data_IF_727599929710
#
_entry.id   IF_727599929710
#
_cell.length_a   1.000
_cell.length_b   1.000
_cell.length_c   1.000
_cell.angle_alpha   90.00
_cell.angle_beta   90.00
_cell.angle_gamma   90.00
#
_symmetry.space_group_name_H-M   'P 1'
#
loop_
_entity.id
_entity.type
_entity.pdbx_description
1 polymer ?
#
# COMPACT_ATOMS: atom_id res chain seq x y z
N UNK A 1 1.30 -0.26 -3.26
CA UNK A 1 2.32 0.51 -2.24
C UNK A 1 2.16 1.76 -3.30
N UNK A 2 1.77 2.98 -3.21
CA UNK A 2 1.80 4.25 -3.88
C UNK A 2 2.85 4.87 -2.73
N UNK A 3 3.87 5.39 -3.73
CA UNK A 3 5.16 5.80 -3.44
C UNK A 3 4.84 7.22 -3.48
N UNK A 4 5.22 8.27 -2.76
CA UNK A 4 4.96 9.71 -2.52
C UNK A 4 6.51 10.39 -2.37
N UNK A 5 6.65 11.12 -3.12
CA UNK A 5 8.30 11.68 -3.22
C UNK A 5 7.44 13.54 -2.07
N UNK A 6 7.91 13.34 -0.77
CA UNK A 6 7.66 14.55 -0.45
C UNK A 6 8.87 15.70 -0.24
N UNK A 7 9.26 16.04 -1.22
CA UNK A 7 10.25 17.13 -1.13
C UNK A 7 10.09 18.16 -2.16
N UNK A 8 9.54 19.43 -1.46
CA UNK A 8 9.57 20.58 -2.08
C UNK A 8 11.52 21.01 -1.87
N UNK A 9 12.05 21.16 -2.83
CA UNK A 9 13.54 21.39 -3.07
C UNK A 9 13.47 22.68 -4.15
N UNK A 10 14.14 23.49 -3.82
CA UNK A 10 14.37 24.69 -4.95
C UNK A 10 15.53 24.25 -6.05
N UNK A 11 15.95 23.09 -5.88
CA UNK A 11 16.74 22.26 -6.52
C UNK A 11 16.79 20.93 -7.53
N UNK A 12 15.21 20.62 -7.05
CA UNK A 12 14.95 19.47 -8.27
C UNK A 12 14.24 19.95 -9.38
N UNK A 13 14.76 19.14 -10.56
CA UNK A 13 13.76 19.39 -11.97
C UNK A 13 12.57 18.61 -11.64
N UNK A 14 11.64 18.43 -11.92
CA UNK A 14 10.57 17.10 -12.49
C UNK A 14 11.20 16.25 -14.00
N UNK A 15 10.66 15.26 -13.48
CA UNK A 15 11.14 14.46 -14.85
C UNK A 15 10.16 13.35 -15.10
N UNK A 16 9.79 12.55 -16.63
CA UNK A 16 9.03 11.87 -16.33
C UNK A 16 9.60 10.41 -14.90
N UNK A 17 8.03 9.71 -14.47
CA UNK A 17 8.77 8.90 -14.07
C UNK A 17 9.22 7.75 -14.44
N UNK A 18 10.16 6.90 -13.91
CA UNK A 18 10.35 5.46 -14.20
C UNK A 18 10.21 4.06 -13.50
N UNK A 19 9.56 4.17 -12.74
CA UNK A 19 8.90 4.00 -11.16
C UNK A 19 8.07 3.46 -10.93
N UNK A 20 6.96 2.28 -12.33
CA UNK A 20 5.59 2.00 -12.27
C UNK A 20 5.59 1.11 -12.51
N UNK A 21 4.49 0.19 -12.16
CA UNK A 21 3.82 -1.35 -12.71
C UNK A 21 3.77 -2.64 -11.76
N UNK A 22 3.60 -3.30 -12.49
CA UNK A 22 3.26 -4.07 -11.81
C UNK A 22 4.40 -4.88 -10.85
N UNK A 23 3.81 -5.10 -9.07
CA UNK A 23 5.20 -5.50 -8.50
C UNK A 23 4.48 -6.84 -7.49
N UNK A 24 5.47 -7.94 -7.64
CA UNK A 24 5.53 -9.40 -7.38
C UNK A 24 6.40 -9.95 -6.41
N UNK A 25 5.83 -10.17 -5.09
CA UNK A 25 6.62 -10.03 -3.50
C UNK A 25 6.99 -12.23 -3.92
N UNK A 26 8.15 -12.14 -3.56
CA UNK A 26 8.54 -13.72 -3.94
C UNK A 26 8.04 -14.08 -2.59
N UNK A 27 7.70 -15.50 -2.50
CA UNK A 27 6.56 -15.96 -1.55
C UNK A 27 5.37 -15.23 -0.62
N UNK A 28 4.61 -14.60 -1.55
CA UNK A 28 3.85 -14.03 -0.82
C UNK A 28 2.19 -14.60 -1.64
N UNK A 29 2.31 -15.03 -2.11
CA UNK A 29 1.23 -16.02 -3.46
C UNK A 29 0.99 -14.66 -4.73
N UNK A 30 0.51 -15.08 -5.82
CA UNK A 30 -0.30 -14.45 -6.53
C UNK A 30 -0.86 -13.13 -6.13
N UNK A 31 -0.52 -12.32 -5.42
CA UNK A 31 -0.86 -10.81 -5.00
C UNK A 31 -0.14 -9.38 -6.00
N UNK A 32 -1.00 -9.10 -7.04
CA UNK A 32 -0.90 -7.57 -8.09
C UNK A 32 -0.69 -6.84 -7.20
N UNK A 33 0.52 -6.31 -6.71
CA UNK A 33 0.87 -5.15 -6.16
C UNK A 33 1.26 -4.45 -7.16
N UNK A 34 0.38 -2.77 -7.38
CA UNK A 34 0.79 -1.62 -7.71
C UNK A 34 1.98 -0.62 -7.07
N UNK A 35 2.94 -0.30 -8.00
CA UNK A 35 3.64 0.45 -7.81
C UNK A 35 4.02 2.06 -8.64
N UNK A 36 3.58 3.43 -7.84
CA UNK A 36 3.76 4.48 -8.69
C UNK A 36 4.50 5.35 -7.66
N UNK A 37 5.83 5.93 -8.82
CA UNK A 37 6.32 6.87 -7.57
C UNK A 37 5.70 8.19 -8.89
N UNK A 38 4.99 9.68 -7.81
CA UNK A 38 4.58 10.19 -8.54
C UNK A 38 5.00 11.74 -7.91
N UNK A 39 4.66 12.56 -8.21
CA UNK A 39 5.10 14.02 -7.33
C UNK A 39 4.23 15.27 -7.42
N UNK A 40 3.03 15.59 -8.39
CA UNK A 40 1.87 16.53 -8.31
C UNK A 40 0.26 16.50 -8.33
N UNK A 41 -0.20 15.75 -9.31
CA UNK A 41 -1.57 15.93 -9.27
C UNK A 41 -2.21 14.60 -8.36
N UNK A 42 -2.82 14.61 -7.28
CA UNK A 42 -3.67 13.42 -6.39
C UNK A 42 -4.57 13.11 -7.20
N UNK A 43 -5.48 14.19 -8.19
CA UNK A 43 -6.63 13.70 -9.38
C UNK A 43 -6.36 12.60 -10.37
N UNK A 44 -4.63 12.62 -10.45
CA UNK A 44 -4.45 11.54 -11.83
C UNK A 44 -3.83 10.19 -10.88
N UNK A 45 -3.16 10.25 -9.43
CA UNK A 45 -3.37 9.30 -9.04
C UNK A 45 -4.25 8.47 -8.76
N UNK A 46 -5.29 9.49 -8.21
CA UNK A 46 -7.11 8.62 -8.10
C UNK A 46 -7.76 8.10 -9.36
N UNK A 47 -7.08 8.79 -10.74
CA UNK A 47 -7.65 8.22 -11.54
C UNK A 47 -7.03 6.73 -12.25
N UNK A 48 -5.44 6.78 -12.06
CA UNK A 48 -4.62 5.93 -12.07
C UNK A 48 -5.47 4.23 -11.17
N UNK A 49 -5.86 4.54 -10.04
CA UNK A 49 -5.96 3.60 -9.17
C UNK A 49 -7.75 3.27 -9.25
N UNK A 50 -7.98 3.93 -10.23
CA UNK A 50 -9.38 3.53 -10.17
C UNK A 50 -9.45 3.02 -12.02
N UNK A 51 -9.01 3.51 -12.84
CA UNK A 51 -9.04 3.18 -14.26
C UNK A 51 -7.81 2.09 -14.65
N UNK A 52 -6.88 2.10 -14.07
CA UNK A 52 -5.23 1.51 -14.47
C UNK A 52 -5.85 -0.09 -13.71
N UNK A 53 -5.58 0.08 -12.40
CA UNK A 53 -5.58 -0.91 -11.24
C UNK A 53 -6.96 -1.55 -10.95
N UNK A 54 -7.76 -0.94 -11.60
CA UNK A 54 -9.47 -1.46 -11.31
C UNK A 54 -9.89 -1.53 -9.87
N UNK A 55 -9.49 -0.50 -9.17
CA UNK A 55 -9.71 -0.38 -7.27
C UNK A 55 -11.42 -0.09 -7.86
N UNK A 56 -12.33 -0.59 -6.69
CA UNK A 56 -13.76 -0.28 -7.16
C UNK A 56 -13.81 1.37 -6.21
N UNK A 57 -14.84 1.70 -6.35
CA UNK A 57 -14.70 3.03 -5.59
C UNK A 57 -15.25 3.01 -4.05
N UNK A 58 -14.19 4.20 -3.38
CA UNK A 58 -14.64 3.72 -1.80
C UNK A 58 -15.88 4.63 -1.41
N UNK A 59 -16.37 4.10 -0.70
CA UNK A 59 -17.74 4.60 0.14
C UNK A 59 -17.09 5.23 1.22
N UNK A 60 -15.76 4.86 1.51
CA UNK A 60 -14.89 5.76 2.62
C UNK A 60 -13.55 5.50 2.88
N UNK A 61 -12.56 5.90 3.02
CA UNK A 61 -11.15 5.96 2.92
C UNK A 61 -11.03 6.26 4.56
N UNK A 62 -10.13 5.23 5.22
CA UNK A 62 -9.42 5.35 7.00
C UNK A 62 -8.25 5.54 6.43
N UNK A 63 -7.99 6.42 7.08
CA UNK A 63 -6.16 6.70 7.35
C UNK A 63 -5.87 5.95 8.08
N UNK A 64 -5.06 5.21 8.68
CA UNK A 64 -4.38 4.89 10.16
C UNK A 64 -2.72 4.87 9.72
N UNK A 65 -2.40 6.20 10.54
CA UNK A 65 -1.20 6.76 10.90
C UNK A 65 -0.91 6.09 12.34
N UNK A 66 0.45 6.39 12.81
CA UNK A 66 1.17 5.85 13.47
C UNK A 66 2.31 6.07 13.56
N UNK A 67 3.06 5.87 14.77
CA UNK A 67 4.76 6.24 15.45
C UNK A 67 5.82 5.35 14.44
N UNK A 68 6.77 6.19 14.14
CA UNK A 68 7.88 5.20 12.91
C UNK A 68 8.65 4.77 13.70
N UNK A 69 9.06 3.42 13.79
CA UNK A 69 10.21 2.67 14.86
C UNK A 69 9.76 1.19 14.72
N UNK A 70 10.84 0.72 15.32
CA UNK A 70 10.84 -0.81 16.15
C UNK A 70 9.98 -1.32 17.58
N UNK A 71 9.49 -0.27 17.78
CA UNK A 71 8.02 -0.29 18.93
C UNK A 71 7.12 -1.35 19.08
N UNK A 72 7.34 -1.90 19.82
CA UNK A 72 6.59 -3.54 19.70
C UNK A 72 5.34 -2.45 20.17
N UNK A 73 4.43 -2.97 18.95
CA UNK A 73 2.63 -2.35 19.06
C UNK A 73 1.97 -3.73 19.78
N UNK A 74 1.22 -3.13 21.28
CA UNK A 74 0.51 -3.79 21.94
C UNK A 74 -0.44 -4.64 21.44
N UNK A 75 -0.51 -5.91 21.89
CA UNK A 75 -1.24 -6.79 21.05
C UNK A 75 -2.90 -6.76 21.18
N UNK A 76 -3.79 -6.14 22.27
CA UNK A 76 -4.76 -5.42 22.25
C UNK A 76 -4.81 -4.43 20.71
N UNK A 77 -4.08 -3.31 20.29
CA UNK A 77 -4.39 -3.05 19.31
C UNK A 77 -4.08 -3.47 18.29
N UNK A 78 -3.31 -4.68 17.96
CA UNK A 78 -3.34 -6.03 16.55
C UNK A 78 -4.58 -6.24 16.70
N UNK A 79 -5.43 -6.91 17.75
CA UNK A 79 -6.84 -7.46 17.69
C UNK A 79 -7.75 -6.40 17.33
N UNK A 80 -7.95 -4.90 17.58
CA UNK A 80 -8.59 -3.77 17.40
C UNK A 80 -8.73 -3.78 15.82
N UNK A 81 -7.31 -3.91 15.33
CA UNK A 81 -7.04 -3.19 13.95
C UNK A 81 -7.98 -4.82 12.96
N UNK A 82 -7.70 -6.16 13.70
CA UNK A 82 -7.68 -7.49 12.83
C UNK A 82 -9.01 -7.29 12.92
N UNK A 83 -10.01 -7.35 14.26
CA UNK A 83 -11.74 -7.70 14.20
C UNK A 83 -12.77 -6.74 14.07
N UNK A 84 -12.04 -5.23 14.51
CA UNK A 84 -12.65 -4.01 13.99
C UNK A 84 -12.54 -3.20 13.10
N UNK A 85 -11.07 -2.51 12.51
CA UNK A 85 -10.86 -2.26 11.34
C UNK A 85 -11.27 -2.77 10.30
N UNK A 86 -10.82 -3.85 10.21
CA UNK A 86 -10.46 -5.10 8.90
C UNK A 86 -12.00 -4.99 8.61
N UNK A 87 -12.68 -5.98 9.22
CA UNK A 87 -14.30 -6.00 9.31
C UNK A 87 -15.02 -4.59 9.18
N UNK A 88 -14.57 -3.93 9.55
CA UNK A 88 -15.87 -2.47 9.47
C UNK A 88 -15.34 -2.21 7.72
N UNK A 89 -14.11 -2.31 7.20
CA UNK A 89 -13.48 -1.67 5.94
C UNK A 89 -14.05 -2.70 4.85
N UNK A 90 -14.40 -4.11 5.24
CA UNK A 90 -14.97 -5.31 4.35
C UNK A 90 -16.03 -5.51 4.19
N UNK A 91 -17.01 -5.06 5.20
CA UNK A 91 -18.52 -4.82 5.10
C UNK A 91 -19.06 -3.73 4.54
N UNK A 92 -18.10 -2.59 4.57
CA UNK A 92 -18.71 -1.02 3.69
C UNK A 92 -17.82 -0.53 2.15
N UNK A 93 -16.91 -1.55 2.13
CA UNK A 93 -15.96 -1.49 0.77
C UNK A 93 -15.13 -0.03 0.95
N UNK A 94 -14.63 -0.14 1.83
CA UNK A 94 -13.36 1.03 2.46
C UNK A 94 -12.11 0.46 1.72
N UNK A 95 -11.64 2.01 1.37
CA UNK A 95 -9.87 1.75 1.37
C UNK A 95 -9.65 2.22 2.90
N UNK A 96 -8.36 1.30 3.23
CA UNK A 96 -7.43 1.86 4.21
C UNK A 96 -6.13 2.17 3.79
N UNK A 97 -5.66 3.52 4.10
CA UNK A 97 -4.79 3.78 3.57
C UNK A 97 -3.60 4.03 5.00
N UNK A 98 -2.50 3.52 4.66
CA UNK A 98 -1.04 2.90 5.88
C UNK A 98 -0.16 3.43 4.91
N UNK A 99 1.07 4.11 5.93
CA UNK A 99 2.67 4.11 5.43
C UNK A 99 3.47 3.48 4.32
N UNK A 100 2.31 2.19 4.14
CA UNK A 100 3.50 1.11 3.32
C UNK A 100 5.00 0.77 3.63
N UNK A 101 5.32 0.49 4.92
CA UNK A 101 6.45 0.53 5.46
C UNK A 101 5.99 -0.63 6.34
N UNK A 102 6.89 -1.76 6.67
CA UNK A 102 7.13 -2.94 7.37
C UNK A 102 7.58 -2.62 8.64
N UNK A 103 7.05 -1.85 9.40
CA UNK A 103 7.65 -1.23 10.50
C UNK A 103 6.14 -0.95 11.44
N UNK A 104 6.12 -0.05 12.58
CA UNK A 104 5.09 -0.02 13.15
C UNK A 104 3.80 -0.26 13.16
N UNK A 105 3.03 0.78 12.81
CA UNK A 105 1.37 0.44 13.08
C UNK A 105 0.94 0.12 11.83
N UNK A 106 1.58 0.50 10.14
CA UNK A 106 1.65 -0.01 8.66
C UNK A 106 1.88 -1.60 8.74
N UNK A 107 2.38 -1.96 9.60
CA UNK A 107 2.92 -3.52 9.25
C UNK A 107 1.48 -4.53 9.91
N UNK A 108 1.44 -3.79 11.54
CA UNK A 108 -0.22 -4.50 11.53
C UNK A 108 -1.46 -4.63 11.03
N UNK A 109 -1.30 -3.12 10.66
CA UNK A 109 -2.36 -3.45 9.30
C UNK A 109 -2.35 -4.31 8.23
N UNK A 110 -0.91 -4.12 7.56
CA UNK A 110 -0.53 -4.93 6.35
C UNK A 110 -0.92 -7.03 6.96
N UNK A 111 -0.55 -6.57 8.73
CA UNK A 111 -0.41 -8.56 8.78
C UNK A 111 -2.08 -8.49 8.98
N UNK A 112 -3.06 -7.61 9.23
CA UNK A 112 -4.16 -7.92 9.59
C UNK A 112 -5.29 -8.04 8.36
N UNK A 113 -4.49 -7.36 7.84
CA UNK A 113 -5.59 -7.48 6.20
C UNK A 113 -5.01 -8.81 5.51
N UNK A 114 -3.67 -8.93 5.68
CA UNK A 114 -2.77 -10.43 5.06
C UNK A 114 -3.82 -11.31 5.66
N UNK A 115 -4.15 -11.87 7.25
CA UNK A 115 -4.82 -12.48 7.80
C UNK A 115 -6.21 -12.95 7.38
N UNK A 116 -6.80 -11.50 7.25
CA UNK A 116 -8.21 -12.00 6.75
C UNK A 116 -8.29 -12.43 5.55
N UNK A 117 -7.68 -12.01 4.52
CA UNK A 117 -7.57 -12.02 3.52
C UNK A 117 -7.40 -13.80 3.06
N UNK A 118 -6.48 -14.25 4.26
CA UNK A 118 -6.08 -15.53 3.76
C UNK A 118 -7.86 -16.73 4.90
N UNK A 119 -8.36 -16.07 5.49
CA UNK A 119 -9.40 -16.57 6.40
C UNK A 119 -10.79 -16.79 5.48
N UNK A 120 -10.73 -15.59 4.43
CA UNK A 120 -12.28 -15.35 3.57
C UNK A 120 -11.61 -16.40 2.36
N UNK A 121 -12.99 -16.80 2.11
CA UNK A 121 -13.22 -17.30 0.46
C UNK A 121 -13.07 -16.43 -0.95
N UNK A 122 -12.56 -17.18 -2.10
CA UNK A 122 -12.73 -16.16 -3.27
C UNK A 122 -14.13 -15.21 -3.89
N UNK A 123 -15.09 -15.99 -3.01
CA UNK A 123 -16.41 -15.40 -3.39
C UNK A 123 -16.97 -14.09 -2.79
N UNK A 124 -16.25 -13.68 -1.43
CA UNK A 124 -16.44 -12.81 -1.20
C UNK A 124 -16.68 -11.38 -2.23
N UNK A 125 -17.25 -10.65 -2.38
CA UNK A 125 -17.59 -9.45 -2.97
C UNK A 125 -16.67 -8.32 -2.46
N UNK A 126 -16.91 -8.14 -1.27
CA UNK A 126 -16.06 -6.52 -0.90
C UNK A 126 -15.07 -7.02 -0.43
N UNK A 127 -14.08 -7.39 -0.80
CA UNK A 127 -12.41 -7.15 -0.63
C UNK A 127 -12.03 -6.02 0.19
N UNK A 128 -11.21 -6.08 0.68
CA UNK A 128 -10.72 -5.20 1.47
C UNK A 128 -9.19 -4.42 0.90
N UNK A 129 -9.75 -3.23 0.64
CA UNK A 129 -8.39 -2.59 -0.06
C UNK A 129 -7.25 -1.62 0.69
N UNK A 130 -5.95 -2.15 1.09
CA UNK A 130 -5.11 -1.40 1.57
C UNK A 130 -4.10 -0.86 0.49
N UNK A 131 -3.85 0.04 0.75
CA UNK A 131 -2.89 1.43 0.14
C UNK A 131 -1.99 1.64 1.01
N UNK A 132 -0.66 1.49 0.78
CA UNK A 132 0.65 1.79 1.84
C UNK A 132 1.07 3.42 0.77
N UNK A 133 1.33 4.22 1.23
CA UNK A 133 2.15 5.36 1.14
C UNK A 133 3.71 5.30 1.69
N UNK A 134 4.23 5.36 1.11
CA UNK A 134 6.21 5.40 1.31
C UNK A 134 6.89 6.63 0.62
N UNK A 135 7.47 7.10 1.74
CA UNK A 135 8.97 7.72 1.36
C UNK A 135 9.47 6.73 -0.16
N UNK A 136 9.59 7.40 -1.25
CA UNK A 136 10.91 6.63 -1.95
C UNK A 136 12.03 6.19 -1.37
N UNK A 137 12.63 7.26 -0.61
CA UNK A 137 13.83 7.47 0.14
C UNK A 137 13.84 5.68 1.60
N UNK A 138 12.93 5.57 1.78
CA UNK A 138 12.88 4.25 2.80
C UNK A 138 12.50 3.41 1.80
N UNK A 139 12.47 3.70 0.71
CA UNK A 139 12.13 1.87 -0.07
C UNK A 139 13.29 1.29 0.04
N UNK A 140 13.54 0.02 0.16
CA UNK A 140 15.16 -0.87 0.38
C UNK A 140 15.06 -1.43 -1.11
N UNK A 141 15.80 -1.91 -1.69
CA UNK A 141 16.28 -1.94 -3.47
C UNK A 141 15.63 -1.55 -4.01
N UNK A 142 15.21 0.07 -3.91
CA UNK A 142 14.26 0.54 -4.65
C UNK A 142 15.36 1.00 -6.17
N UNK A 143 16.24 0.62 -6.38
CA UNK A 143 17.41 0.50 -7.61
C UNK A 143 16.21 -0.60 -8.52
N UNK A 144 16.06 -1.28 -8.26
CA UNK A 144 15.41 -2.86 -8.83
C UNK A 144 14.38 -2.63 -9.32
N UNK A 145 13.53 -1.61 -8.87
CA UNK A 145 11.89 -1.02 -8.72
C UNK A 145 12.13 0.20 -9.66
N UNK A 146 12.98 0.42 -10.73
CA UNK A 146 13.25 1.77 -11.84
C UNK A 146 13.55 0.82 -13.10
N UNK A 147 12.61 0.88 -13.98
CA UNK A 147 12.42 0.42 -15.24
C UNK A 147 11.59 0.67 -15.69
N UNK A 148 11.43 1.50 -16.97
CA UNK A 148 10.28 1.22 -18.35
C UNK A 148 9.44 0.07 -18.79
N UNK A 149 9.98 -1.04 -18.55
CA UNK A 149 9.08 -2.41 -18.86
C UNK A 149 9.86 -2.89 -17.69
N UNK A 150 9.01 -3.51 -16.89
CA UNK A 150 9.10 -5.27 -16.23
C UNK A 150 8.02 -5.78 -14.72
N UNK A 151 7.43 -6.76 -15.17
CA UNK A 151 6.95 -6.91 -13.77
C UNK A 151 8.20 -7.57 -12.51
N UNK A 152 8.07 -6.76 -11.46
CA UNK A 152 9.41 -6.92 -10.66
C UNK A 152 9.83 -8.10 -9.23
N UNK A 153 9.99 -8.71 -9.36
CA UNK A 153 10.26 -10.01 -8.31
C UNK A 153 11.00 -9.54 -7.25
N UNK A 154 10.18 -8.89 -5.93
CA UNK A 154 11.01 -8.53 -4.89
C UNK A 154 11.30 -9.51 -3.35
N UNK A 155 12.64 -9.81 -3.90
CA UNK A 155 12.97 -10.95 -2.83
C UNK A 155 13.45 -10.35 -1.53
N UNK A 156 12.23 -10.94 -0.44
CA UNK A 156 12.36 -10.28 0.93
C UNK A 156 13.45 -10.72 1.64
N UNK A 157 14.34 -10.32 1.92
CA UNK A 157 15.20 -10.95 3.53
C UNK A 157 14.97 -10.07 5.01
#
# INVERSE_FOLDING_TARGET
VAVLNINQCTHSSEQPTDAYGELEFAGAGKRHSYLLFYTTDPFVVFDIMRQHWKLGQPNLVVSVVGGEGRSRVKSWVREVLRQGLVKAAQSTGAWIITSGLREGIGKCVGEAVRDHATAVSSVNLNKVVPIGIAPWGMVHNRLQLVDPEVTLLMVQY
#
